data_IF_613820499601
#
_entry.id   IF_613820499601
#
_cell.length_a   1.000
_cell.length_b   1.000
_cell.length_c   1.000
_cell.angle_alpha   90.00
_cell.angle_beta   90.00
_cell.angle_gamma   90.00
#
_symmetry.space_group_name_H-M   'P 1'
#
loop_
_entity.id
_entity.type
_entity.pdbx_description
1 polymer ?
#
# COMPACT_ATOMS: atom_id res chain seq x y z
N UNK A 1 -24.71 6.98 -28.73
CA UNK A 1 -23.89 7.52 -26.95
C UNK A 1 -23.78 5.93 -26.55
N UNK A 2 -22.59 5.86 -26.81
CA UNK A 2 -21.69 5.09 -25.94
C UNK A 2 -21.86 5.65 -24.13
N UNK A 3 -22.22 4.18 -23.30
CA UNK A 3 -22.66 4.77 -22.50
C UNK A 3 -21.10 4.45 -21.45
N UNK A 4 -20.85 5.47 -20.73
CA UNK A 4 -19.76 5.72 -20.03
C UNK A 4 -19.91 5.59 -18.51
N UNK A 5 -20.81 5.93 -17.91
CA UNK A 5 -21.41 6.06 -16.40
C UNK A 5 -20.32 4.61 -15.85
N UNK A 6 -20.77 3.03 -16.52
CA UNK A 6 -19.86 2.17 -15.59
C UNK A 6 -18.84 2.34 -15.58
N UNK A 7 -18.20 3.35 -16.16
CA UNK A 7 -16.39 3.40 -16.27
C UNK A 7 -16.43 4.53 -15.04
N UNK A 8 -17.25 5.30 -14.51
CA UNK A 8 -17.28 6.12 -13.51
C UNK A 8 -17.29 5.54 -12.47
N UNK A 9 -18.28 5.06 -12.52
CA UNK A 9 -18.96 4.06 -10.79
C UNK A 9 -17.48 2.74 -10.65
N UNK A 10 -16.75 2.34 -11.64
CA UNK A 10 -15.07 1.65 -11.24
C UNK A 10 -14.72 2.42 -10.92
N UNK A 11 -14.33 4.00 -11.54
CA UNK A 11 -13.57 4.98 -10.87
C UNK A 11 -13.83 5.35 -9.69
N UNK A 12 -15.09 5.72 -9.19
CA UNK A 12 -15.39 5.71 -7.80
C UNK A 12 -15.06 4.77 -6.86
N UNK A 13 -15.30 3.51 -6.88
CA UNK A 13 -14.86 2.69 -6.61
C UNK A 13 -13.92 2.24 -6.44
N UNK A 14 -12.66 2.96 -7.14
CA UNK A 14 -11.42 2.44 -7.14
C UNK A 14 -10.70 3.84 -6.13
N UNK A 15 -11.14 4.68 -6.03
CA UNK A 15 -11.15 6.15 -5.28
C UNK A 15 -11.28 5.69 -3.66
N UNK A 16 -12.82 5.45 -3.66
CA UNK A 16 -12.76 4.64 -2.34
C UNK A 16 -12.15 3.72 -1.55
N UNK A 17 -11.44 2.85 -2.50
CA UNK A 17 -10.75 1.24 -1.79
C UNK A 17 -9.38 1.82 -1.40
N UNK A 18 -9.12 3.16 -2.62
CA UNK A 18 -7.64 3.41 -2.19
C UNK A 18 -7.51 4.21 -0.59
N UNK A 19 -8.59 5.65 -1.17
CA UNK A 19 -9.11 5.71 0.62
C UNK A 19 -8.75 4.79 2.02
N UNK A 20 -9.66 3.83 1.46
CA UNK A 20 -9.86 2.81 2.68
C UNK A 20 -8.24 2.27 3.24
N UNK A 21 -7.35 1.78 1.59
CA UNK A 21 -5.94 1.74 1.83
C UNK A 21 -4.94 3.08 2.24
N UNK A 22 -5.46 3.90 2.12
CA UNK A 22 -4.74 4.98 3.10
C UNK A 22 -4.76 4.71 4.58
N UNK A 23 -6.04 4.52 4.90
CA UNK A 23 -6.58 4.44 6.66
C UNK A 23 -5.85 3.50 7.03
N UNK A 24 -5.92 2.08 6.64
CA UNK A 24 -5.18 0.85 6.66
C UNK A 24 -3.78 1.21 7.31
N UNK A 25 -2.76 1.78 5.95
CA UNK A 25 -1.83 2.57 6.45
C UNK A 25 -1.33 3.45 7.55
N UNK A 26 -2.53 4.11 7.58
CA UNK A 26 -2.40 4.78 8.96
C UNK A 26 -2.73 4.14 10.04
N UNK A 27 -2.83 2.97 10.11
CA UNK A 27 -3.75 2.29 11.02
C UNK A 27 -2.38 1.31 11.48
N UNK A 28 -1.80 1.03 10.28
CA UNK A 28 -0.04 -0.09 10.23
C UNK A 28 0.58 0.99 11.02
N UNK A 29 0.95 2.48 10.46
CA UNK A 29 2.13 3.05 11.51
C UNK A 29 1.62 3.33 12.63
N UNK A 30 0.67 3.42 13.50
CA UNK A 30 -0.44 3.18 15.23
C UNK A 30 0.61 1.96 15.64
N UNK A 31 0.22 0.82 15.08
CA UNK A 31 0.36 -0.50 15.77
C UNK A 31 1.43 -0.72 15.42
N UNK A 32 2.95 -0.58 14.55
CA UNK A 32 4.22 -0.27 14.24
C UNK A 32 4.89 0.59 16.03
N UNK A 33 4.12 1.96 16.05
CA UNK A 33 4.71 2.30 16.86
C UNK A 33 4.39 1.66 18.37
N UNK A 34 3.67 0.95 18.50
CA UNK A 34 3.16 0.42 19.95
C UNK A 34 3.53 -0.74 20.08
N UNK A 35 4.16 -1.21 18.81
CA UNK A 35 4.61 -2.52 18.89
C UNK A 35 3.32 -3.52 19.22
N UNK A 36 2.53 -3.95 18.64
CA UNK A 36 0.66 -4.62 18.86
C UNK A 36 0.97 -5.53 17.67
N UNK A 37 1.50 -6.77 18.03
CA UNK A 37 1.88 -7.66 16.59
C UNK A 37 0.54 -8.62 16.09
N UNK A 38 -0.29 -8.68 17.00
CA UNK A 38 -1.92 -8.84 16.59
C UNK A 38 -2.72 -7.74 15.57
N UNK A 39 -2.53 -6.28 16.48
CA UNK A 39 -2.79 -5.69 15.12
C UNK A 39 -2.01 -5.32 13.88
N UNK A 40 -1.05 -5.69 14.24
CA UNK A 40 0.03 -5.87 12.69
C UNK A 40 -0.83 -6.91 11.79
N UNK A 41 -1.04 -8.18 12.56
CA UNK A 41 -1.09 -9.42 11.72
C UNK A 41 -2.49 -9.14 11.14
N UNK A 42 -3.43 -8.22 11.84
CA UNK A 42 -5.04 -8.19 11.02
C UNK A 42 -5.01 -7.50 10.17
N UNK A 43 -4.06 -6.31 10.27
CA UNK A 43 -3.57 -4.79 9.32
C UNK A 43 -3.43 -5.81 8.23
N UNK A 44 -2.36 -6.60 8.28
CA UNK A 44 -1.71 -7.19 6.76
C UNK A 44 -2.25 -7.80 5.68
N UNK A 45 -3.76 -8.55 6.87
CA UNK A 45 -4.76 -9.71 6.05
C UNK A 45 -5.60 -8.69 5.46
N UNK A 46 -5.63 -7.87 5.97
CA UNK A 46 -6.81 -6.57 5.41
C UNK A 46 -6.27 -5.90 4.31
N UNK A 47 -4.70 -5.52 4.28
CA UNK A 47 -4.22 -4.97 3.07
C UNK A 47 -4.01 -6.20 2.26
N UNK A 48 -3.60 -7.34 1.56
CA UNK A 48 -3.87 -8.38 1.20
C UNK A 48 -4.72 -8.46 0.40
N UNK A 49 -6.55 -8.32 0.87
CA UNK A 49 -7.43 -8.24 0.48
C UNK A 49 -7.94 -6.71 -0.23
N UNK A 50 -7.33 -5.73 -0.04
CA UNK A 50 -7.49 -4.61 -0.40
C UNK A 50 -6.73 -4.48 -1.56
N UNK A 51 -5.69 -5.26 -1.98
CA UNK A 51 -4.51 -5.31 -2.99
C UNK A 51 -5.57 -5.94 -4.14
N UNK A 52 -5.89 -7.23 -3.45
CA UNK A 52 -6.47 -8.33 -4.64
C UNK A 52 -7.66 -7.38 -5.22
N UNK A 53 -8.73 -6.69 -4.37
CA UNK A 53 -9.76 -5.52 -4.52
C UNK A 53 -9.18 -4.78 -5.94
N UNK A 54 -7.74 -3.91 -5.57
CA UNK A 54 -7.78 -3.50 -6.81
C UNK A 54 -7.14 -3.54 -7.60
N UNK A 55 -6.52 -5.08 -7.57
CA UNK A 55 -6.31 -5.54 -8.94
C UNK A 55 -7.33 -5.85 -10.14
N UNK A 56 -8.40 -6.40 -9.38
CA UNK A 56 -10.09 -6.72 -10.11
C UNK A 56 -10.53 -5.54 -9.74
N UNK A 57 -10.60 -3.89 -9.86
CA UNK A 57 -11.08 -3.05 -10.25
C UNK A 57 -10.18 -2.40 -11.52
N UNK A 58 -8.79 -2.74 -11.00
CA UNK A 58 -8.42 -2.25 -12.40
C UNK A 58 -8.10 -3.09 -14.07
N UNK A 59 -8.40 -4.10 -13.54
CA UNK A 59 -8.65 -5.03 -15.04
C UNK A 59 -10.46 -4.62 -14.99
N UNK A 60 -11.22 -4.74 -14.14
CA UNK A 60 -12.17 -4.19 -14.69
C UNK A 60 -12.30 -3.13 -15.74
N UNK A 61 -11.62 -2.09 -15.05
CA UNK A 61 -11.43 -0.54 -15.93
C UNK A 61 -10.85 -0.45 -17.20
N UNK A 62 -10.10 -1.55 -17.25
CA UNK A 62 -9.44 -1.41 -18.65
C UNK A 62 -10.30 -2.19 -19.81
N UNK A 63 -10.97 -3.34 -18.75
CA UNK A 63 -12.43 -4.18 -19.71
C UNK A 63 -13.33 -3.12 -20.24
N UNK A 64 -13.68 -2.17 -19.03
CA UNK A 64 -14.51 -1.31 -19.86
C UNK A 64 -13.96 0.21 -20.83
N UNK A 65 -12.61 0.47 -20.66
CA UNK A 65 -11.85 1.27 -21.45
C UNK A 65 -11.82 0.98 -22.87
N UNK A 66 -11.31 -0.50 -23.13
CA UNK A 66 -11.39 -1.53 -23.89
C UNK A 66 -12.51 -1.35 -24.95
N UNK A 67 -13.69 -1.46 -24.16
CA UNK A 67 -14.88 -1.64 -24.91
C UNK A 67 -15.42 -0.24 -25.40
N UNK A 68 -15.11 0.47 -24.56
CA UNK A 68 -15.22 1.68 -25.14
C UNK A 68 -14.57 2.43 -26.13
N UNK A 69 -13.66 2.11 -26.10
CA UNK A 69 -12.74 2.41 -27.26
C UNK A 69 -12.51 1.53 -28.36
N UNK A 70 -13.46 0.30 -28.58
CA UNK A 70 -13.22 -0.87 -29.57
C UNK A 70 -12.53 -1.11 -30.74
N UNK A 71 -11.89 0.05 -31.19
CA UNK A 71 -10.98 0.70 -32.47
C UNK A 71 -9.72 1.40 -32.41
N UNK A 72 -9.33 1.89 -31.18
CA UNK A 72 -7.61 2.18 -30.93
C UNK A 72 -7.10 1.23 -30.96
N UNK A 73 -5.61 1.26 -31.72
CA UNK A 73 -4.90 0.39 -31.73
C UNK A 73 -3.87 0.55 -30.64
N UNK A 74 -4.30 1.72 -29.86
CA UNK A 74 -3.20 2.29 -28.67
C UNK A 74 -4.44 1.88 -27.35
N UNK A 75 -3.34 1.94 -26.00
CA UNK A 75 -3.97 1.75 -25.02
C UNK A 75 -4.69 3.59 -24.68
N UNK A 76 -5.75 3.39 -24.52
CA UNK A 76 -6.39 4.54 -24.00
C UNK A 76 -6.36 4.65 -22.02
N UNK A 77 -5.97 5.67 -21.99
CA UNK A 77 -6.14 6.39 -20.63
C UNK A 77 -7.75 6.84 -19.88
N UNK A 78 -7.69 7.54 -19.04
CA UNK A 78 -8.45 8.20 -18.20
C UNK A 78 -8.91 9.80 -18.70
N UNK A 79 -7.98 10.25 -19.28
CA UNK A 79 -7.65 11.25 -20.20
C UNK A 79 -8.37 11.42 -21.33
N UNK A 80 -8.12 10.08 -22.06
CA UNK A 80 -8.86 9.64 -23.55
C UNK A 80 -10.16 9.84 -23.24
N UNK A 81 -10.46 9.15 -22.16
CA UNK A 81 -12.10 9.12 -21.77
C UNK A 81 -12.89 11.01 -21.93
N UNK A 82 -11.87 11.53 -20.80
CA UNK A 82 -12.47 13.12 -21.02
C UNK A 82 -12.29 13.99 -21.92
N UNK A 83 -11.34 13.84 -23.34
CA UNK A 83 -11.20 14.11 -24.21
C UNK A 83 -12.59 13.63 -25.36
N UNK A 84 -12.61 12.47 -25.33
CA UNK A 84 -13.72 11.59 -26.02
C UNK A 84 -15.43 12.47 -25.66
N UNK A 85 -15.77 12.58 -23.90
CA UNK A 85 -17.25 12.23 -23.62
C UNK A 85 -17.21 13.95 -23.25
N UNK A 86 -15.98 14.91 -22.71
CA UNK A 86 -15.96 16.14 -22.72
C UNK A 86 -16.30 16.34 -20.86
N UNK A 87 -16.61 14.81 -20.32
CA UNK A 87 -17.12 15.31 -18.76
C UNK A 87 -16.15 15.03 -17.60
N UNK A 88 -15.81 16.07 -17.12
CA UNK A 88 -14.91 16.80 -16.05
C UNK A 88 -15.24 15.92 -14.87
N UNK A 89 -16.33 14.99 -14.82
CA UNK A 89 -15.38 13.98 -13.57
C UNK A 89 -14.52 12.94 -14.13
N UNK A 90 -14.59 12.49 -15.14
CA UNK A 90 -12.92 11.95 -15.79
C UNK A 90 -11.82 12.87 -14.76
N UNK A 91 -11.53 13.85 -15.40
CA UNK A 91 -10.35 14.50 -14.99
C UNK A 91 -10.29 14.69 -13.28
N UNK A 92 -11.66 14.96 -12.75
CA UNK A 92 -11.21 15.31 -11.16
C UNK A 92 -11.11 14.01 -10.85
N UNK A 93 -11.53 12.37 -10.86
CA UNK A 93 -11.28 11.39 -10.50
C UNK A 93 -10.16 10.99 -10.48
N UNK A 94 -9.35 11.08 -11.86
CA UNK A 94 -7.97 10.72 -12.37
C UNK A 94 -6.96 11.88 -10.93
N UNK A 95 -7.43 12.96 -10.91
CA UNK A 95 -6.80 13.81 -10.16
C UNK A 95 -6.54 13.12 -8.69
N UNK A 96 -8.06 13.40 -8.05
CA UNK A 96 -8.11 12.44 -6.78
C UNK A 96 -7.40 11.01 -6.51
N UNK A 97 -7.60 9.88 -7.50
CA UNK A 97 -6.99 8.85 -7.81
C UNK A 97 -5.01 8.80 -7.59
N UNK A 98 -4.81 9.97 -8.46
CA UNK A 98 -3.25 10.13 -8.36
C UNK A 98 -2.99 10.52 -7.02
N UNK A 99 -3.39 11.77 -6.84
CA UNK A 99 -3.36 12.14 -5.38
C UNK A 99 -3.32 11.30 -3.94
N UNK A 100 -4.33 10.14 -3.98
CA UNK A 100 -4.77 9.01 -3.12
C UNK A 100 -3.17 8.34 -3.52
N UNK A 101 -3.05 7.70 -4.26
CA UNK A 101 -2.03 6.86 -5.07
C UNK A 101 -0.42 7.49 -4.30
N UNK A 102 -0.01 8.76 -4.55
CA UNK A 102 1.10 9.26 -3.80
C UNK A 102 0.99 9.03 -2.15
N UNK A 103 -0.17 9.32 -1.87
CA UNK A 103 0.08 9.51 -0.30
C UNK A 103 0.07 8.31 0.32
N UNK A 104 -0.20 7.34 -0.63
CA UNK A 104 -0.69 6.04 -0.60
C UNK A 104 0.87 5.45 -0.48
N UNK A 105 1.57 5.73 -1.60
CA UNK A 105 3.33 5.45 -1.55
C UNK A 105 4.29 5.94 -0.45
N UNK A 106 4.03 7.27 -0.20
CA UNK A 106 3.84 7.96 1.11
C UNK A 106 4.15 7.40 2.54
N UNK A 107 3.06 6.61 2.82
CA UNK A 107 2.28 6.21 4.05
C UNK A 107 3.09 4.88 4.07
N UNK A 108 3.24 4.36 3.02
CA UNK A 108 4.02 2.83 3.00
C UNK A 108 5.74 3.01 3.06
N UNK A 109 6.04 4.24 2.72
CA UNK A 109 7.83 4.21 2.90
C UNK A 109 8.20 4.43 3.71
N UNK A 110 7.06 5.24 4.71
CA UNK A 110 7.57 5.75 5.89
C UNK A 110 7.00 4.52 7.06
N UNK A 111 5.83 3.77 6.97
CA UNK A 111 5.90 2.49 7.45
C UNK A 111 7.53 1.43 6.91
N UNK A 112 7.87 1.07 6.06
CA UNK A 112 8.67 0.37 5.93
C UNK A 112 10.09 0.67 6.76
N UNK A 113 10.21 2.12 6.93
CA UNK A 113 11.12 2.73 7.35
C UNK A 113 11.11 2.32 8.98
N UNK A 114 10.22 2.51 9.49
CA UNK A 114 9.52 1.55 10.88
C UNK A 114 10.11 0.39 11.47
N UNK A 115 9.56 -0.39 10.15
CA UNK A 115 10.00 -1.85 10.00
C UNK A 115 11.17 -2.12 10.50
N UNK A 116 12.30 -1.35 9.26
CA UNK A 116 13.59 -1.73 9.12
C UNK A 116 14.14 -0.91 10.55
N UNK A 117 13.45 -0.26 10.86
CA UNK A 117 14.48 0.44 12.26
C UNK A 117 14.22 -0.37 13.46
N UNK A 118 13.28 -0.44 13.65
CA UNK A 118 12.35 -1.99 14.50
C UNK A 118 13.55 -3.28 14.36
N UNK A 119 13.59 -3.55 13.18
CA UNK A 119 14.46 -4.95 12.86
C UNK A 119 16.00 -4.24 13.27
N UNK A 120 16.68 -3.42 12.99
CA UNK A 120 17.97 -2.76 13.10
C UNK A 120 17.84 -2.74 14.71
N UNK A 121 17.07 -2.26 15.99
CA UNK A 121 17.20 -2.44 17.10
C UNK A 121 17.40 -3.99 17.71
N UNK A 122 16.12 -5.17 16.88
CA UNK A 122 15.97 -6.09 17.90
C UNK A 122 17.61 -6.79 17.20
N UNK A 123 17.74 -6.77 16.21
CA UNK A 123 19.60 -7.15 15.93
C UNK A 123 20.43 -6.33 16.74
N UNK A 124 20.75 -5.51 16.82
CA UNK A 124 21.65 -4.80 17.39
C UNK A 124 21.77 -5.28 19.15
N UNK A 125 20.24 -5.33 19.49
CA UNK A 125 19.84 -6.21 21.62
C UNK A 125 20.43 -7.62 21.02
N UNK A 126 20.24 -8.16 20.00
CA UNK A 126 20.72 -9.55 20.03
C UNK A 126 21.91 -9.55 20.11
N UNK A 127 23.16 -9.07 19.04
CA UNK A 127 24.37 -8.90 19.05
C UNK A 127 24.95 -8.43 20.58
N UNK A 128 24.38 -7.13 21.10
CA UNK A 128 24.93 -6.99 22.12
C UNK A 128 24.73 -8.24 23.32
N UNK A 129 23.53 -8.86 23.28
CA UNK A 129 23.38 -9.61 24.25
C UNK A 129 24.30 -11.33 24.08
N UNK A 130 24.70 -11.53 22.94
CA UNK A 130 25.37 -12.50 22.61
C UNK A 130 26.72 -12.22 23.55
N UNK A 131 27.37 -10.87 22.91
CA UNK A 131 28.89 -10.60 23.13
C UNK A 131 28.64 -10.76 24.94
N UNK A 132 27.78 -10.19 25.28
CA UNK A 132 27.72 -9.97 26.78
C UNK A 132 27.95 -11.73 27.84
N UNK A 133 26.89 -12.55 27.16
CA UNK A 133 27.37 -13.96 27.18
C UNK A 133 28.10 -14.29 27.09
N UNK A 134 28.68 -14.29 26.31
CA UNK A 134 30.46 -14.76 25.64
C UNK A 134 31.47 -13.94 26.68
N UNK A 135 31.35 -12.98 27.08
CA UNK A 135 32.39 -12.56 27.96
C UNK A 135 31.90 -12.42 29.19
N UNK A 136 30.86 -13.00 29.92
CA UNK A 136 30.88 -13.48 30.91
C UNK A 136 31.05 -15.39 31.32
N UNK A 137 31.28 -15.93 29.98
CA UNK A 137 31.44 -17.25 30.18
C UNK A 137 33.03 -17.20 30.18
N UNK A 138 33.66 -16.20 29.19
CA UNK A 138 34.70 -16.15 29.87
C UNK A 138 35.55 -15.88 31.10
N UNK A 139 35.02 -14.72 32.38
CA UNK A 139 35.58 -14.65 33.21
C UNK A 139 35.14 -15.76 34.11
N UNK A 140 34.10 -16.27 34.05
CA UNK A 140 34.18 -17.64 34.78
C UNK A 140 35.13 -18.49 34.92
N UNK A 141 36.24 -18.91 33.86
CA UNK A 141 37.13 -19.85 33.55
C UNK A 141 38.25 -18.68 33.93
N UNK A 142 38.59 -17.78 34.26
CA UNK A 142 39.61 -17.18 34.67
C UNK A 142 40.26 -17.06 35.89
N UNK A 143 38.65 -17.55 36.67
CA UNK A 143 38.83 -17.40 38.09
C UNK A 143 39.02 -18.15 39.25
N UNK A 144 38.76 -19.41 38.22
CA UNK A 144 39.90 -20.61 38.83
C UNK A 144 41.03 -21.20 38.26
N UNK A 145 41.95 -21.05 38.10
CA UNK A 145 43.34 -20.67 37.96
C UNK A 145 43.90 -20.38 38.65
#
# INVERSE_FOLDING_TARGET
MRDYEPIIDVLCAQRDLYMRLQEVLQKERKALVSFNHEEIEEIAKEKDSLVLQAQLLEEQRKRLVDEFFQDSSTPKGIMDLYEETGDERFRNLRFALISLLQAIQEANEVNRYFIERAFQHIHGGLSFLQQYIQSQAGTTLSREA
#
